data_IF_633140057656
#
_entry.id   IF_633140057656
#
_cell.length_a   1.000
_cell.length_b   1.000
_cell.length_c   1.000
_cell.angle_alpha   90.00
_cell.angle_beta   90.00
_cell.angle_gamma   90.00
#
_symmetry.space_group_name_H-M   'P 1'
#
loop_
_entity.id
_entity.type
_entity.pdbx_description
1 polymer ?
#
# COMPACT_ATOMS: atom_id res chain seq x y z
N UNK A 1 59.59 -41.02 3.58
CA UNK A 1 58.64 -41.05 3.83
C UNK A 1 57.62 -39.52 3.63
N UNK A 2 56.89 -39.28 3.21
CA UNK A 2 56.63 -37.78 2.17
C UNK A 2 55.70 -37.65 3.28
N UNK A 3 55.20 -35.87 4.21
CA UNK A 3 54.43 -35.33 4.59
C UNK A 3 53.76 -34.39 3.70
N UNK A 4 53.52 -33.97 2.37
CA UNK A 4 53.40 -33.02 1.42
C UNK A 4 51.70 -33.74 1.63
N UNK A 5 50.93 -33.70 1.48
CA UNK A 5 49.88 -33.67 0.74
C UNK A 5 48.44 -33.34 1.66
N UNK A 6 48.58 -32.33 2.85
CA UNK A 6 47.29 -32.03 3.40
C UNK A 6 46.98 -30.79 3.84
N UNK A 7 47.21 -29.98 3.31
CA UNK A 7 47.66 -28.43 3.09
C UNK A 7 46.56 -27.44 1.94
N UNK A 8 46.12 -28.51 0.93
CA UNK A 8 45.57 -28.09 -0.03
C UNK A 8 44.23 -28.01 -0.13
N UNK A 9 43.55 -28.94 0.55
CA UNK A 9 42.28 -28.99 0.69
C UNK A 9 41.57 -28.50 1.61
N UNK A 10 42.06 -27.34 2.57
CA UNK A 10 40.96 -26.66 3.47
C UNK A 10 40.68 -25.00 2.65
N UNK A 11 41.95 -24.64 2.10
CA UNK A 11 41.85 -23.24 1.21
C UNK A 11 40.43 -23.46 0.35
N UNK A 12 40.29 -24.46 -0.07
CA UNK A 12 39.38 -24.45 -1.29
C UNK A 12 38.01 -24.76 -0.90
N UNK A 13 37.59 -24.62 0.57
CA UNK A 13 36.16 -25.15 1.08
C UNK A 13 36.07 -23.34 1.75
N UNK A 14 37.20 -22.92 2.14
CA UNK A 14 36.54 -21.45 2.54
C UNK A 14 36.34 -20.20 1.80
N UNK A 15 36.85 -21.31 0.52
CA UNK A 15 36.28 -19.60 -1.01
C UNK A 15 34.90 -20.01 -1.17
N UNK A 16 34.03 -21.03 -1.12
CA UNK A 16 32.51 -21.74 -1.22
C UNK A 16 31.44 -20.49 -0.56
N UNK A 17 32.11 -20.12 1.04
CA UNK A 17 31.10 -19.05 1.54
C UNK A 17 30.67 -17.81 1.30
N UNK A 18 31.51 -17.16 0.71
CA UNK A 18 30.97 -15.66 0.28
C UNK A 18 30.64 -14.95 -0.80
N UNK A 19 29.51 -15.72 -1.47
CA UNK A 19 28.83 -15.37 -2.55
C UNK A 19 26.96 -15.66 -2.53
N UNK A 20 26.90 -15.42 -1.75
CA UNK A 20 25.19 -15.74 -1.17
C UNK A 20 25.30 -14.46 -0.27
N UNK A 21 25.41 -13.58 0.01
CA UNK A 21 24.68 -12.19 0.49
C UNK A 21 23.53 -12.03 -0.04
N UNK A 22 22.22 -12.43 0.41
CA UNK A 22 20.92 -12.32 -0.27
C UNK A 22 20.50 -11.17 -0.04
N UNK A 23 20.69 -10.30 -0.86
CA UNK A 23 20.05 -8.79 -1.26
C UNK A 23 18.74 -8.71 -0.51
N UNK A 24 19.15 -9.08 1.08
CA UNK A 24 17.34 -8.66 1.73
C UNK A 24 17.20 -7.09 1.22
N UNK A 25 16.12 -7.13 1.16
CA UNK A 25 15.93 -5.12 0.99
C UNK A 25 15.76 -4.20 2.69
N UNK A 26 16.32 -3.70 2.64
CA UNK A 26 16.16 -2.94 3.82
C UNK A 26 14.98 -2.68 4.24
N UNK A 27 14.04 -2.40 3.58
CA UNK A 27 12.55 -2.04 4.07
C UNK A 27 11.35 -3.76 3.20
N UNK A 28 10.71 -3.68 4.68
CA UNK A 28 9.93 -4.78 4.74
C UNK A 28 8.47 -4.67 4.06
N UNK A 29 7.90 -3.64 4.38
CA UNK A 29 6.34 -3.27 3.62
C UNK A 29 6.38 -1.23 4.28
N UNK A 30 4.94 -1.27 4.03
CA UNK A 30 4.51 0.13 4.24
C UNK A 30 3.31 -0.09 5.60
N UNK A 31 3.86 0.69 6.74
CA UNK A 31 3.16 1.22 7.79
C UNK A 31 2.30 2.00 7.90
N UNK A 32 2.08 3.03 7.40
CA UNK A 32 1.24 4.11 7.18
C UNK A 32 1.81 4.93 5.96
N UNK A 33 0.44 5.72 5.15
CA UNK A 33 0.91 6.90 4.28
C UNK A 33 0.01 8.32 4.83
N UNK A 34 0.41 9.37 4.56
CA UNK A 34 0.06 10.38 4.63
C UNK A 34 -1.08 10.55 3.71
N UNK A 35 -2.11 10.79 3.71
CA UNK A 35 -3.26 11.72 2.78
C UNK A 35 -3.56 12.90 3.08
N UNK A 36 -3.61 14.48 2.13
CA UNK A 36 -3.44 15.43 2.36
C UNK A 36 -4.75 15.54 1.70
N UNK A 37 -6.12 16.43 2.42
CA UNK A 37 -7.46 16.30 1.83
C UNK A 37 -7.47 18.04 1.91
N UNK A 38 -8.67 18.49 1.06
CA UNK A 38 -9.26 19.98 0.97
C UNK A 38 -10.70 19.45 2.12
N UNK A 39 -11.75 18.52 1.89
CA UNK A 39 -12.40 18.37 2.61
C UNK A 39 -12.46 17.01 3.57
N UNK A 40 -12.08 17.39 5.19
CA UNK A 40 -11.86 16.13 6.06
C UNK A 40 -13.32 15.17 5.95
N UNK A 41 -14.32 16.03 6.11
CA UNK A 41 -15.60 15.23 6.46
C UNK A 41 -15.58 14.12 4.88
N UNK A 42 -15.55 14.91 3.26
CA UNK A 42 -16.09 14.19 2.49
C UNK A 42 -15.38 12.89 1.99
N UNK A 43 -13.62 13.22 2.43
CA UNK A 43 -12.50 12.17 2.23
C UNK A 43 -12.88 11.49 3.47
N UNK A 44 -13.63 11.17 4.55
CA UNK A 44 -13.76 10.65 5.69
C UNK A 44 -14.80 9.58 5.13
N UNK A 45 -16.16 10.08 4.53
CA UNK A 45 -17.43 9.52 3.91
C UNK A 45 -16.57 8.74 3.45
N UNK A 46 -15.42 8.92 2.37
CA UNK A 46 -15.31 8.39 1.26
C UNK A 46 -14.27 7.15 1.84
N UNK A 47 -13.45 6.97 2.64
CA UNK A 47 -12.51 6.18 3.23
C UNK A 47 -13.62 5.07 3.99
N UNK A 48 -14.14 5.99 5.22
CA UNK A 48 -14.86 4.78 6.39
C UNK A 48 -15.93 4.06 5.45
N UNK A 49 -17.55 5.10 4.91
CA UNK A 49 -18.37 4.61 4.87
C UNK A 49 -18.32 3.94 3.16
N UNK A 50 -17.61 4.43 2.54
CA UNK A 50 -17.15 3.93 1.16
C UNK A 50 -16.37 2.36 0.84
N UNK A 51 -15.26 2.65 1.36
CA UNK A 51 -14.18 1.95 1.22
C UNK A 51 -14.25 1.10 2.15
N UNK A 52 -15.10 1.33 3.77
CA UNK A 52 -15.80 0.01 4.87
C UNK A 52 -14.15 0.61 5.74
N UNK A 53 -13.44 1.45 5.73
CA UNK A 53 -11.97 1.51 6.61
C UNK A 53 -12.83 1.85 8.39
N UNK A 54 -11.60 1.81 8.89
CA UNK A 54 -11.99 2.08 10.02
C UNK A 54 -11.73 3.11 10.88
N UNK A 55 -12.42 4.75 11.11
CA UNK A 55 -11.67 5.40 11.59
C UNK A 55 -11.19 5.86 13.09
N UNK A 56 -9.88 6.00 12.65
CA UNK A 56 -9.26 6.53 14.49
C UNK A 56 -8.94 7.40 14.57
N UNK A 57 -9.32 8.38 15.82
CA UNK A 57 -8.56 9.40 16.36
C UNK A 57 -7.65 9.21 17.34
N UNK A 58 -6.43 10.02 17.22
CA UNK A 58 -5.88 10.05 17.68
C UNK A 58 -4.95 11.46 18.34
N UNK A 59 -3.41 11.56 19.27
CA UNK A 59 -3.18 12.69 19.97
C UNK A 59 -4.17 13.89 19.69
N UNK A 60 -5.13 14.18 19.78
CA UNK A 60 -6.05 14.68 20.32
C UNK A 60 -7.23 15.10 19.31
N UNK A 61 -6.86 15.75 17.73
CA UNK A 61 -7.19 15.97 16.67
C UNK A 61 -6.85 15.03 15.64
N UNK A 62 -6.14 14.67 15.66
CA UNK A 62 -5.68 13.65 14.64
C UNK A 62 -6.29 12.66 14.42
N UNK A 63 -6.79 12.09 12.59
CA UNK A 63 -7.71 11.29 12.08
C UNK A 63 -6.47 10.31 11.44
N UNK A 64 -7.19 8.82 11.23
CA UNK A 64 -6.49 7.85 10.84
C UNK A 64 -7.91 6.86 10.42
N UNK A 65 -7.59 6.26 9.08
CA UNK A 65 -8.60 5.16 8.26
C UNK A 65 -7.81 4.12 8.29
N UNK A 66 -8.03 2.72 9.11
CA UNK A 66 -7.26 1.48 9.33
C UNK A 66 -7.99 0.75 8.33
N UNK A 67 -6.99 -0.16 7.95
CA UNK A 67 -7.45 -1.52 6.95
C UNK A 67 -6.20 -2.18 7.08
N UNK A 68 -7.05 -3.55 7.41
CA UNK A 68 -5.74 -4.46 7.27
C UNK A 68 -4.83 -4.34 8.60
N UNK A 69 -3.43 -4.25 8.38
CA UNK A 69 -2.61 -3.82 9.03
C UNK A 69 -1.48 -2.17 9.00
N UNK A 70 -2.17 -2.08 8.08
CA UNK A 70 -1.83 -0.66 7.86
C UNK A 70 -2.96 0.67 8.24
N UNK A 71 -2.33 1.95 8.03
CA UNK A 71 -3.74 2.63 8.26
C UNK A 71 -3.01 3.96 6.94
N UNK A 72 -3.77 5.36 6.78
CA UNK A 72 -4.00 6.36 6.58
C UNK A 72 -4.28 7.54 7.51
N UNK A 73 -2.99 8.14 7.40
CA UNK A 73 -2.70 9.43 8.40
C UNK A 73 -3.87 10.44 7.40
N UNK A 74 -4.50 11.52 8.12
CA UNK A 74 -4.99 12.68 7.42
C UNK A 74 -4.28 13.63 7.90
N UNK A 75 -4.06 14.77 6.73
CA UNK A 75 -3.83 15.79 6.69
C UNK A 75 -4.68 16.75 6.01
N UNK A 76 -5.14 17.61 6.95
CA UNK A 76 -5.83 18.82 5.68
C UNK A 76 -4.97 20.10 5.28
N UNK A 77 -5.42 20.47 3.97
CA UNK A 77 -4.03 21.40 3.66
C UNK A 77 -4.13 22.33 4.00
N UNK A 78 -3.17 22.97 4.52
CA UNK A 78 -3.00 24.33 5.26
C UNK A 78 -2.99 23.95 6.69
N UNK A 79 -3.28 23.01 7.01
CA UNK A 79 -3.29 22.47 8.27
C UNK A 79 -2.63 21.31 9.20
N UNK A 80 -1.74 21.05 8.27
CA UNK A 80 -0.71 19.72 8.12
C UNK A 80 -0.12 19.96 9.63
N UNK A 81 0.26 18.23 9.73
CA UNK A 81 1.13 17.99 11.50
C UNK A 81 2.27 18.06 10.40
N UNK A 82 3.77 18.81 11.48
CA UNK A 82 4.90 18.63 10.91
C UNK A 82 5.73 17.00 11.70
N UNK A 83 6.47 16.61 11.27
CA UNK A 83 7.36 16.56 9.65
C UNK A 83 6.05 16.84 8.90
N UNK A 84 6.12 16.97 7.38
CA UNK A 84 5.42 16.65 6.52
C UNK A 84 5.98 16.50 5.05
N UNK A 85 5.21 16.12 3.89
CA UNK A 85 5.88 15.87 2.86
C UNK A 85 5.94 17.34 2.16
N UNK A 86 7.66 17.02 0.93
CA UNK A 86 7.64 18.88 0.66
C UNK A 86 6.46 19.40 -0.42
N UNK A 87 5.59 19.29 -0.85
CA UNK A 87 4.17 19.16 -1.69
C UNK A 87 3.20 18.19 -1.26
N UNK A 88 2.63 18.44 -0.10
CA UNK A 88 1.13 17.86 0.70
C UNK A 88 -0.01 18.42 -0.12
N UNK A 89 -0.21 17.85 -1.61
CA UNK A 89 -0.78 18.43 -2.97
C UNK A 89 -2.26 17.31 -2.30
N UNK A 90 -3.23 18.07 -2.41
CA UNK A 90 -4.56 17.39 -2.47
C UNK A 90 -4.64 16.54 -4.05
N UNK A 91 -4.96 15.49 -4.11
CA UNK A 91 -5.29 14.58 -5.53
C UNK A 91 -3.88 14.24 -5.93
N UNK A 92 -2.92 13.88 -4.98
CA UNK A 92 -1.84 14.20 -5.55
C UNK A 92 -1.27 12.23 -5.63
N UNK A 93 -1.89 11.18 -5.31
CA UNK A 93 -1.78 10.16 -4.45
C UNK A 93 -2.68 9.27 -5.87
N UNK A 94 -1.82 8.26 -5.82
CA UNK A 94 -2.47 6.97 -6.54
C UNK A 94 -2.18 6.02 -6.05
N UNK A 95 -3.35 5.07 -5.36
CA UNK A 95 -2.58 3.84 -4.48
C UNK A 95 -3.72 2.56 -5.10
N UNK A 96 -3.23 1.63 -5.04
CA UNK A 96 -4.10 0.40 -5.28
C UNK A 96 -4.00 -0.27 -3.78
N UNK A 97 -5.10 -0.64 -3.66
CA UNK A 97 -5.56 -1.76 -2.27
C UNK A 97 -5.81 -2.69 -2.51
N UNK A 98 -5.15 -4.03 -2.04
CA UNK A 98 -5.74 -5.46 -2.34
C UNK A 98 -7.36 -5.67 -1.28
N UNK A 99 -8.45 -5.86 -2.07
CA UNK A 99 -9.61 -6.04 -1.25
C UNK A 99 -9.84 -7.44 -0.45
N UNK A 100 -10.55 -7.42 0.60
CA UNK A 100 -10.58 -8.38 1.49
C UNK A 100 -11.74 -9.25 1.74
N UNK A 101 -12.57 -9.05 0.05
CA UNK A 101 -13.68 -9.43 -0.26
C UNK A 101 -13.50 -10.28 -2.05
N UNK A 102 -14.25 -10.62 -2.06
CA UNK A 102 -14.19 -10.75 -3.71
C UNK A 102 -14.87 -9.40 -4.51
N UNK A 103 -13.92 -9.03 -5.38
CA UNK A 103 -14.54 -7.68 -6.02
C UNK A 103 -15.46 -7.86 -6.56
N UNK A 104 -16.52 -8.42 -7.03
CA UNK A 104 -17.71 -8.75 -7.91
C UNK A 104 -18.42 -7.97 -6.90
N UNK A 105 -18.20 -7.84 -5.33
CA UNK A 105 -19.11 -7.69 -4.21
C UNK A 105 -18.58 -6.12 -3.60
N UNK A 106 -17.29 -5.82 -4.07
CA UNK A 106 -16.89 -4.63 -3.85
C UNK A 106 -17.88 -3.61 -5.38
N UNK A 107 -17.57 -4.47 -6.28
CA UNK A 107 -18.77 -3.50 -7.43
C UNK A 107 -19.52 -3.35 -6.94
N UNK A 108 -20.59 -4.45 -6.95
CA UNK A 108 -21.76 -4.53 -6.40
C UNK A 108 -22.28 -3.39 -4.79
N UNK A 109 -21.31 -3.20 -3.93
CA UNK A 109 -21.39 -1.97 -3.31
C UNK A 109 -21.52 -0.77 -3.50
N UNK A 110 -20.24 -0.16 -4.24
CA UNK A 110 -20.17 0.53 -5.15
C UNK A 110 -21.14 1.41 -6.16
N UNK A 111 -22.16 0.14 -6.67
CA UNK A 111 -23.22 0.63 -7.36
C UNK A 111 -24.29 0.68 -6.42
N UNK A 112 -23.68 -0.04 -5.50
CA UNK A 112 -25.22 0.37 -4.77
C UNK A 112 -25.39 1.74 -4.16
N UNK A 113 -23.83 2.39 -3.67
CA UNK A 113 -24.11 3.42 -3.38
C UNK A 113 -23.80 4.60 -4.73
N UNK A 114 -23.85 4.92 -6.02
CA UNK A 114 -24.18 5.32 -7.07
C UNK A 114 -22.43 5.84 -6.76
N UNK A 115 -21.91 5.18 -6.47
CA UNK A 115 -19.97 6.08 -6.31
C UNK A 115 -19.10 5.18 -7.84
N UNK A 116 -18.93 5.99 -8.93
CA UNK A 116 -18.77 6.35 -9.90
C UNK A 116 -17.16 5.27 -9.87
N UNK A 117 -17.40 4.13 -10.85
CA UNK A 117 -15.99 3.01 -11.38
C UNK A 117 -15.73 3.85 -12.40
N UNK A 118 -14.24 4.32 -12.78
CA UNK A 118 -13.83 5.10 -14.18
C UNK A 118 -13.55 3.60 -14.47
N UNK A 119 -12.79 2.86 -14.69
CA UNK A 119 -12.08 1.73 -15.22
C UNK A 119 -12.26 0.87 -14.39
N UNK A 120 -12.57 -0.36 -15.35
CA UNK A 120 -12.29 -1.79 -15.03
C UNK A 120 -13.60 -2.83 -14.90
N UNK A 121 -13.86 -3.76 -14.30
CA UNK A 121 -12.81 -4.57 -14.17
C UNK A 121 -11.76 -4.99 -15.32
N UNK A 122 -10.55 -4.58 -15.28
CA UNK A 122 -9.22 -5.24 -15.97
C UNK A 122 -8.48 -5.83 -15.58
N UNK A 123 -7.57 -6.63 -16.31
CA UNK A 123 -6.29 -7.36 -15.79
C UNK A 123 -5.36 -6.23 -15.85
N UNK A 124 -4.24 -6.37 -14.37
CA UNK A 124 -3.32 -5.61 -14.01
C UNK A 124 -2.05 -6.70 -13.47
N UNK A 125 -0.62 -6.16 -13.44
CA UNK A 125 0.47 -6.70 -12.90
C UNK A 125 0.30 -6.04 -11.48
N UNK A 126 0.17 -6.90 -10.46
CA UNK A 126 0.61 -6.26 -8.95
C UNK A 126 1.70 -6.56 -8.30
N UNK A 127 2.49 -6.66 -7.41
CA UNK A 127 3.64 -6.45 -6.99
C UNK A 127 4.17 -8.20 -6.83
N UNK A 128 3.23 -9.06 -6.77
CA UNK A 128 4.09 -10.29 -6.55
C UNK A 128 2.82 -11.34 -7.69
N UNK A 129 1.87 -11.13 -8.35
CA UNK A 129 1.20 -11.47 -9.04
C UNK A 129 -0.11 -10.54 -10.17
N UNK A 130 -0.38 -11.52 -10.87
CA UNK A 130 -1.52 -10.65 -12.08
C UNK A 130 -2.45 -10.60 -10.56
N UNK A 131 -3.44 -9.18 -11.02
CA UNK A 131 -4.27 -8.84 -10.13
C UNK A 131 -5.66 -8.30 -11.33
N UNK A 132 -7.10 -8.60 -10.95
CA UNK A 132 -7.88 -7.62 -11.46
C UNK A 132 -8.19 -7.04 -10.70
N UNK A 133 -8.90 -5.50 -11.44
CA UNK A 133 -8.55 -4.05 -10.89
C UNK A 133 -10.12 -3.57 -11.20
N UNK A 134 -10.41 -2.40 -10.20
CA UNK A 134 -11.19 -1.27 -10.72
C UNK A 134 -10.65 -0.03 -10.33
N UNK A 135 -10.83 1.05 -10.77
CA UNK A 135 -10.46 2.46 -10.36
C UNK A 135 -11.70 2.89 -10.16
N UNK A 136 -11.81 3.95 -9.06
CA UNK A 136 -12.29 5.06 -8.49
C UNK A 136 -11.47 6.33 -8.09
N UNK A 137 -12.29 7.77 -8.06
CA UNK A 137 -11.96 8.54 -7.38
C UNK A 137 -12.24 9.07 -6.27
N UNK A 138 -11.28 9.13 -4.85
CA UNK A 138 -11.58 10.00 -3.83
C UNK A 138 -12.08 11.44 -4.20
N UNK A 139 -12.57 12.02 -2.65
CA UNK A 139 -13.30 13.52 -3.36
C UNK A 139 -12.38 14.51 -3.71
N UNK A 140 -10.71 14.39 -3.69
CA UNK A 140 -9.99 15.19 -4.28
C UNK A 140 -9.66 14.95 -5.60
N UNK A 141 -10.08 13.60 -5.76
CA UNK A 141 -9.68 13.30 -7.27
C UNK A 141 -8.19 11.87 -7.42
N UNK A 142 -7.59 11.56 -6.16
CA UNK A 142 -6.53 11.08 -5.83
C UNK A 142 -7.23 9.80 -6.31
N UNK A 143 -6.70 9.00 -7.05
CA UNK A 143 -6.85 7.80 -8.23
C UNK A 143 -6.89 6.55 -6.85
N UNK A 144 -7.55 5.63 -7.10
CA UNK A 144 -7.95 4.50 -5.59
C UNK A 144 -8.18 3.39 -6.81
N UNK A 145 -7.26 2.14 -7.19
CA UNK A 145 -7.54 1.14 -7.64
C UNK A 145 -7.69 0.15 -5.85
N UNK A 146 -8.67 -0.40 -6.80
CA UNK A 146 -9.37 -1.90 -5.95
C UNK A 146 -9.15 -3.33 -6.38
N UNK A 147 -8.33 -3.85 -5.97
CA UNK A 147 -7.91 -5.06 -6.77
C UNK A 147 -8.10 -6.67 -5.66
N UNK A 148 -8.09 -7.64 -7.09
CA UNK A 148 -7.89 -8.75 -6.03
C UNK A 148 -7.63 -9.61 -6.83
N UNK A 149 -6.53 -11.14 -6.14
CA UNK A 149 -5.35 -12.30 -7.08
C UNK A 149 -6.28 -12.64 -7.97
N UNK A 150 -5.50 -12.32 -8.82
CA UNK A 150 -6.12 -13.71 -10.37
C UNK A 150 -5.52 -14.65 -10.33
N UNK A 151 -6.44 -15.88 -10.01
CA UNK A 151 -5.85 -17.44 -9.41
C UNK A 151 -5.41 -18.28 -10.79
#
# INVERSE_FOLDING_TARGET
MDRSGIASDIASIARLGSHMQEHRTMIDHLDHIVLTCTDPEATTHFYVDVLRMKKETFRGDRVAFLFGNQKINLHVKGHEFEPKAHLPVPGALDLCFMASIPLDQVIAHLNALKWPIVEGPVERTGATQKIRSIYVRDPDLNLIEISEPIA
#
